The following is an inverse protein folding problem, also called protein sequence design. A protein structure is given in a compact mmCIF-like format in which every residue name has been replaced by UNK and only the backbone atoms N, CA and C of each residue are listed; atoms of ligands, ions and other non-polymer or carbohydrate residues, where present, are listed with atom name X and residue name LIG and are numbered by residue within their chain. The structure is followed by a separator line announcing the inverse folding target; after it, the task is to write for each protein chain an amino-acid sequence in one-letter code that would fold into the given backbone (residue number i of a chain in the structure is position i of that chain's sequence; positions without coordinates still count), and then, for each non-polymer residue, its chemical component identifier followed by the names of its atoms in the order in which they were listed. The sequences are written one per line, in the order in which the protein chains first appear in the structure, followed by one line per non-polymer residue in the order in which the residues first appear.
data_IF_442986549128
#
_entry.id   IF_442986549128
#
_cell.length_a   1.000
_cell.length_b   1.000
_cell.length_c   1.000
_cell.angle_alpha   90.00
_cell.angle_beta   90.00
_cell.angle_gamma   90.00
#
_symmetry.space_group_name_H-M   'P 1'
#
loop_
_entity.id
_entity.type
_entity.pdbx_description
1 polymer ?
#
# COMPACT_ATOMS: atom_id res chain seq x y z
N UNK A 1 -11.85 -5.65 35.31
CA UNK A 1 -11.46 -5.30 33.47
C UNK A 1 -11.76 -6.24 32.42
N UNK A 2 -12.08 -7.59 32.37
CA UNK A 2 -12.38 -8.05 31.50
C UNK A 2 -14.26 -7.73 31.41
N UNK A 3 -14.95 -7.93 32.22
CA UNK A 3 -16.11 -7.50 32.35
C UNK A 3 -16.26 -5.82 31.74
N UNK A 4 -15.51 -4.90 32.17
CA UNK A 4 -15.56 -3.58 31.56
C UNK A 4 -15.01 -3.59 29.85
N UNK A 5 -14.48 -4.66 29.80
CA UNK A 5 -13.67 -4.20 28.12
C UNK A 5 -14.69 -4.92 27.78
N UNK A 6 -15.97 -6.03 27.98
CA UNK A 6 -17.25 -6.83 27.43
C UNK A 6 -18.06 -5.48 27.47
N UNK A 7 -18.58 -4.64 28.25
CA UNK A 7 -19.47 -3.80 28.30
C UNK A 7 -19.16 -2.40 27.40
N UNK A 8 -17.79 -2.31 26.83
CA UNK A 8 -16.96 -1.45 25.67
C UNK A 8 -17.23 -1.36 24.24
N UNK A 9 -18.19 -2.95 24.26
CA UNK A 9 -18.20 -3.43 22.67
C UNK A 9 -17.02 -4.05 22.15
N UNK A 10 -16.41 -4.44 22.85
CA UNK A 10 -15.08 -5.62 22.49
C UNK A 10 -15.66 -7.17 23.04
N UNK A 11 -15.61 -7.76 21.93
CA UNK A 11 -15.30 -9.29 21.53
C UNK A 11 -13.93 -9.76 22.20
N UNK A 12 -14.14 -10.94 23.15
CA UNK A 12 -12.81 -10.86 23.91
C UNK A 12 -12.66 -12.42 23.69
N UNK A 13 -11.36 -12.94 23.43
CA UNK A 13 -10.48 -14.17 23.29
C UNK A 13 -9.52 -14.47 24.13
N UNK A 14 -9.58 -15.42 24.94
CA UNK A 14 -8.78 -15.54 26.53
C UNK A 14 -7.48 -16.51 26.08
N UNK A 15 -6.12 -16.09 26.11
CA UNK A 15 -5.54 -17.40 26.46
C UNK A 15 -5.04 -17.71 27.61
N UNK A 16 -4.67 -18.66 28.24
CA UNK A 16 -4.20 -18.98 29.21
C UNK A 16 -2.53 -18.89 29.13
N UNK A 17 -2.15 -19.50 28.00
CA UNK A 17 -0.46 -19.35 27.70
C UNK A 17 -0.42 -19.33 26.49
N UNK A 18 0.84 -18.77 26.32
CA UNK A 18 1.47 -18.66 25.44
C UNK A 18 1.38 -19.29 24.18
N UNK A 19 1.35 -20.28 24.17
CA UNK A 19 1.40 -21.93 23.32
C UNK A 19 0.13 -21.99 22.84
N UNK A 20 -1.17 -21.99 23.70
CA UNK A 20 -2.64 -21.92 23.37
C UNK A 20 -3.16 -20.53 22.38
N UNK A 21 -2.42 -19.30 22.82
CA UNK A 21 -2.46 -17.83 21.80
C UNK A 21 -1.79 -17.93 20.35
N UNK A 22 -0.73 -18.75 20.67
CA UNK A 22 -0.26 -19.17 19.34
C UNK A 22 -0.89 -19.84 17.85
N UNK A 23 -1.81 -21.09 19.11
CA UNK A 23 -2.49 -22.15 18.28
C UNK A 23 -3.62 -21.07 17.97
N UNK A 24 -4.87 -19.85 18.48
CA UNK A 24 -6.19 -19.62 18.70
C UNK A 24 -5.69 -18.15 17.50
N UNK A 25 -4.50 -17.43 16.80
CA UNK A 25 -4.55 -16.38 16.09
C UNK A 25 -4.82 -16.44 14.67
N UNK A 26 -4.07 -18.11 14.35
CA UNK A 26 -4.58 -18.85 12.61
C UNK A 26 -6.06 -18.77 13.11
N UNK A 27 -6.89 -19.53 13.47
CA UNK A 27 -8.08 -19.30 13.28
C UNK A 27 -9.08 -18.57 13.73
N UNK A 28 -8.85 -17.41 14.52
CA UNK A 28 -9.30 -16.10 14.77
C UNK A 28 -8.26 -15.05 15.15
N UNK A 29 -8.01 -13.82 13.99
CA UNK A 29 -6.91 -13.02 14.24
C UNK A 29 -7.63 -12.07 14.88
N UNK A 30 -6.90 -11.64 15.68
CA UNK A 30 -7.56 -10.43 17.03
C UNK A 30 -7.00 -9.10 16.65
N UNK A 31 -7.96 -8.13 16.43
CA UNK A 31 -7.54 -6.90 16.25
C UNK A 31 -6.30 -6.15 16.70
N UNK A 32 -6.27 -6.31 18.23
CA UNK A 32 -5.25 -6.70 19.45
C UNK A 32 -5.12 -7.58 20.52
N UNK A 33 -4.01 -7.63 21.02
CA UNK A 33 -3.38 -8.42 22.19
C UNK A 33 -2.53 -7.88 23.34
N UNK A 34 -3.28 -8.17 24.22
CA UNK A 34 -3.02 -7.91 25.48
C UNK A 34 -1.84 -8.88 26.40
N UNK A 35 -0.77 -9.29 26.30
CA UNK A 35 -0.15 -10.36 26.51
C UNK A 35 0.37 -10.08 28.20
N UNK A 36 0.98 -10.96 28.82
CA UNK A 36 1.51 -11.36 30.23
C UNK A 36 2.91 -11.42 29.37
N UNK A 37 4.36 -10.99 30.70
CA UNK A 37 5.56 -11.53 30.13
C UNK A 37 5.81 -12.40 30.80
N UNK A 38 4.95 -12.75 32.45
CA UNK A 38 5.52 -13.89 33.26
C UNK A 38 4.14 -14.97 33.09
N UNK A 39 4.53 -15.98 32.10
CA UNK A 39 4.18 -16.82 31.80
C UNK A 39 4.60 -18.30 32.45
N UNK A 40 3.55 -19.52 32.65
CA UNK A 40 4.69 -20.58 32.91
C UNK A 40 4.87 -21.14 31.05
N UNK A 41 6.16 -21.78 30.98
CA UNK A 41 6.34 -22.31 29.77
C UNK A 41 7.08 -21.45 29.06
N UNK A 42 6.09 -21.13 27.58
CA UNK A 42 6.88 -20.04 26.51
C UNK A 42 6.50 -19.14 27.19
N UNK A 43 7.17 -17.91 27.57
CA UNK A 43 7.34 -16.64 28.15
C UNK A 43 6.59 -15.08 27.13
N UNK A 44 6.15 -14.29 27.72
CA UNK A 44 5.54 -13.33 27.22
C UNK A 44 6.30 -13.05 25.71
N UNK A 45 7.74 -12.56 25.92
CA UNK A 45 8.91 -12.34 25.07
C UNK A 45 8.72 -12.72 23.62
N UNK A 46 8.74 -14.32 24.08
CA UNK A 46 9.00 -15.21 23.05
C UNK A 46 7.45 -15.95 22.25
N UNK A 47 6.32 -15.52 23.23
CA UNK A 47 5.18 -15.41 22.42
C UNK A 47 5.09 -14.04 21.51
N UNK A 48 5.34 -13.20 21.73
CA UNK A 48 5.66 -11.58 21.01
C UNK A 48 6.46 -12.00 19.67
N UNK A 49 7.09 -12.71 19.98
CA UNK A 49 8.43 -12.85 18.89
C UNK A 49 7.86 -13.60 17.92
N UNK A 50 7.14 -14.56 18.30
CA UNK A 50 6.38 -15.63 17.40
C UNK A 50 5.27 -15.02 16.50
N UNK A 51 4.15 -13.95 17.47
CA UNK A 51 3.56 -13.77 16.33
C UNK A 51 3.71 -12.49 15.43
N UNK A 52 4.59 -12.20 15.69
CA UNK A 52 5.83 -10.81 15.06
C UNK A 52 6.28 -11.31 14.04
N UNK A 53 7.24 -12.56 14.04
CA UNK A 53 7.14 -13.27 12.71
C UNK A 53 6.26 -13.66 11.81
N UNK A 54 5.40 -13.66 12.05
CA UNK A 54 4.34 -13.97 10.64
C UNK A 54 3.89 -12.79 9.96
N UNK A 55 3.93 -13.13 8.71
CA UNK A 55 3.61 -12.02 7.60
C UNK A 55 1.71 -11.78 7.67
N UNK A 56 1.02 -12.59 8.34
CA UNK A 56 -0.19 -12.58 8.47
C UNK A 56 -1.11 -11.55 9.49
N UNK A 57 -0.29 -12.35 10.38
CA UNK A 57 -0.71 -11.34 11.77
C UNK A 57 0.52 -10.54 12.53
N UNK A 58 1.39 -10.70 12.10
CA UNK A 58 2.67 -9.61 13.13
C UNK A 58 2.16 -8.03 12.97
N UNK A 59 1.36 -7.77 12.43
CA UNK A 59 0.79 -6.44 12.45
C UNK A 59 -0.11 -6.33 13.49
N UNK A 60 -0.66 -6.89 13.81
CA UNK A 60 -1.89 -7.07 15.41
C UNK A 60 -0.96 -6.48 16.54
N UNK A 61 -1.04 -4.84 16.67
CA UNK A 61 -0.59 -4.79 18.06
C UNK A 61 -0.78 -5.80 19.06
N UNK A 62 0.36 -5.67 20.13
CA UNK A 62 0.61 -6.34 21.02
C UNK A 62 1.14 -4.93 21.73
N UNK A 63 0.46 -5.28 23.13
CA UNK A 63 0.22 -4.21 24.32
C UNK A 63 0.82 -5.12 25.40
N UNK A 64 2.32 -5.38 26.33
CA UNK A 64 2.46 -5.84 27.25
C UNK A 64 1.95 -5.37 28.64
N UNK A 65 0.82 -6.44 29.62
CA UNK A 65 1.15 -6.47 31.04
C UNK A 65 1.51 -6.78 31.88
N UNK A 66 2.42 -6.30 32.25
CA UNK A 66 3.35 -7.38 33.68
C UNK A 66 3.92 -6.38 34.56
N UNK A 67 3.87 -6.94 35.22
CA UNK A 67 4.91 -6.79 36.67
C UNK A 67 5.98 -6.37 37.06
N UNK A 68 6.68 -6.66 35.61
CA UNK A 68 8.35 -6.00 35.87
C UNK A 68 8.37 -4.28 35.28
N UNK A 69 9.07 -3.43 35.38
CA UNK A 69 8.91 -2.28 35.26
C UNK A 69 10.41 -1.68 35.50
N UNK A 70 11.69 -2.49 35.07
CA UNK A 70 12.60 -2.13 34.83
C UNK A 70 13.09 -1.71 33.57
N UNK A 71 13.72 -0.31 33.56
CA UNK A 71 14.09 0.06 31.98
C UNK A 71 14.65 -1.22 30.87
N UNK A 72 14.85 -1.92 31.18
CA UNK A 72 15.65 -3.14 30.76
C UNK A 72 14.42 -3.81 30.31
N UNK A 73 13.27 -4.20 30.71
CA UNK A 73 12.25 -4.76 30.53
C UNK A 73 11.85 -4.41 29.18
N UNK A 74 11.22 -3.21 29.63
CA UNK A 74 10.71 -2.02 27.96
C UNK A 74 11.55 -2.42 27.08
N UNK A 75 12.95 -2.10 27.18
CA UNK A 75 13.72 -2.06 26.07
C UNK A 75 13.53 -4.01 24.97
N UNK A 76 13.40 -4.49 25.93
CA UNK A 76 13.34 -6.26 26.19
C UNK A 76 11.88 -6.04 25.59
N UNK A 77 10.56 -5.70 25.34
CA UNK A 77 9.11 -5.59 25.30
C UNK A 77 9.14 -5.19 24.01
N UNK A 78 9.74 -3.81 23.36
CA UNK A 78 9.85 -2.96 22.25
C UNK A 78 11.06 -3.76 21.31
N UNK A 79 11.58 -4.49 21.61
CA UNK A 79 12.96 -5.27 20.69
C UNK A 79 12.21 -6.58 20.20
N UNK A 80 11.35 -6.99 21.31
CA UNK A 80 9.93 -8.34 20.84
C UNK A 80 9.24 -7.73 19.96
N UNK A 81 9.02 -6.42 19.22
CA UNK A 81 7.63 -5.92 18.58
C UNK A 81 6.52 -5.76 19.23
N UNK A 82 6.58 -5.31 20.52
CA UNK A 82 5.55 -4.96 21.17
C UNK A 82 5.10 -3.66 21.03
N UNK A 83 3.88 -2.52 20.75
CA UNK A 83 3.65 -1.08 20.58
C UNK A 83 4.01 -0.45 22.27
N UNK A 84 3.51 -1.57 22.72
CA UNK A 84 3.25 -0.11 24.52
C UNK A 84 3.37 -1.51 25.28
N UNK A 85 3.08 -0.73 26.32
CA UNK A 85 3.23 -1.60 27.47
C UNK A 85 2.83 -0.96 29.25
N UNK A 86 1.91 -1.79 29.93
CA UNK A 86 1.58 -1.17 31.12
C UNK A 86 1.82 -2.35 31.92
N UNK A 87 2.46 -1.51 33.73
CA UNK A 87 2.93 -1.78 34.43
C UNK A 87 1.64 -2.18 35.61
N UNK A 88 1.73 -3.54 36.32
CA UNK A 88 0.69 -3.81 37.35
C UNK A 88 1.04 -3.07 38.21
N UNK A 89 0.05 -2.30 39.73
CA UNK A 89 -1.50 -2.71 39.10
C UNK A 89 -1.83 -2.17 37.93
N UNK A 90 -2.65 -2.89 37.15
CA UNK A 90 -3.29 -2.25 36.05
C UNK A 90 -5.14 -1.78 36.54
N UNK A 91 -4.79 -0.44 35.63
CA UNK A 91 -6.35 0.46 35.86
C UNK A 91 -6.84 0.14 34.86
N UNK A 92 -8.21 -0.24 34.42
CA UNK A 92 -9.12 -0.43 33.53
C UNK A 92 -8.89 0.80 32.58
N UNK A 93 -9.69 2.03 33.18
CA UNK A 93 -9.19 3.24 32.24
C UNK A 93 -8.04 3.57 31.62
N UNK A 94 -6.74 3.36 31.91
CA UNK A 94 -5.55 2.86 30.88
C UNK A 94 -5.37 2.22 29.93
N UNK A 95 -5.72 0.58 30.52
CA UNK A 95 -6.13 -0.23 29.22
C UNK A 95 -7.05 0.54 28.20
N UNK A 96 -8.23 0.59 28.46
CA UNK A 96 -9.04 1.09 27.71
C UNK A 96 -8.48 2.14 26.60
N UNK A 97 -8.37 3.17 27.59
CA UNK A 97 -7.25 4.62 26.80
C UNK A 97 -6.55 4.01 25.95
N UNK A 98 -5.45 3.12 25.78
CA UNK A 98 -4.34 2.45 25.38
C UNK A 98 -5.10 1.54 24.04
N UNK A 99 -5.70 0.84 24.59
CA UNK A 99 -6.41 -0.16 23.31
C UNK A 99 -7.07 0.61 22.34
N UNK A 100 -8.15 1.51 23.19
CA UNK A 100 -8.71 2.50 21.95
C UNK A 100 -7.85 2.90 20.91
N UNK A 101 -6.55 3.53 21.69
CA UNK A 101 -5.47 4.54 20.42
C UNK A 101 -4.88 3.57 19.58
N UNK A 102 -4.49 2.44 20.10
CA UNK A 102 -3.71 1.54 19.14
C UNK A 102 -4.38 0.64 18.16
N UNK A 103 -6.03 0.35 18.78
CA UNK A 103 -6.56 -0.32 18.15
C UNK A 103 -7.05 1.26 16.31
N UNK A 104 -7.25 2.32 16.91
CA UNK A 104 -7.49 3.33 15.87
C UNK A 104 -6.18 3.33 15.06
N UNK A 105 -4.98 3.72 15.44
CA UNK A 105 -3.65 3.85 14.56
C UNK A 105 -3.68 2.28 13.54
N UNK A 106 -4.29 0.86 14.07
CA UNK A 106 -3.99 -0.30 12.92
C UNK A 106 -4.78 0.18 12.17
N UNK A 107 -6.28 0.44 12.49
CA UNK A 107 -7.19 -0.08 11.42
C UNK A 107 -7.29 1.51 10.61
N UNK A 108 -6.36 2.77 10.84
CA UNK A 108 -6.17 3.54 9.55
C UNK A 108 -5.19 3.07 8.88
N UNK A 109 -4.04 1.78 9.36
CA UNK A 109 -3.27 1.65 8.37
C UNK A 109 -3.62 0.63 7.64
N UNK A 110 -4.68 -0.44 8.16
CA UNK A 110 -5.13 -1.29 7.35
C UNK A 110 -5.77 -0.19 6.40
N UNK A 111 -6.83 0.98 6.46
CA UNK A 111 -7.68 1.11 5.58
C UNK A 111 -6.82 2.11 4.29
N UNK A 112 -5.43 2.63 4.95
CA UNK A 112 -4.70 3.20 4.45
C UNK A 112 -4.02 2.35 2.40
N UNK A 113 -3.20 0.54 3.20
CA UNK A 113 -3.02 -0.14 2.54
C UNK A 113 -3.88 -0.67 1.75
N UNK A 114 -4.99 -1.00 1.93
CA UNK A 114 -6.37 -1.42 1.14
C UNK A 114 -6.55 -0.20 -0.05
N UNK A 115 -6.80 0.93 0.59
CA UNK A 115 -6.95 2.03 -0.68
C UNK A 115 -5.77 1.84 -1.71
N UNK A 116 -4.56 1.77 -1.29
CA UNK A 116 -3.38 1.55 -1.94
C UNK A 116 -3.26 0.82 -2.91
N UNK A 117 -3.60 -0.51 -2.28
CA UNK A 117 -3.88 -1.72 -3.07
C UNK A 117 -4.61 -1.75 -4.09
N UNK A 118 -5.54 -1.22 -3.52
CA UNK A 118 -6.94 -1.08 -4.90
C UNK A 118 -6.60 0.25 -5.65
N UNK A 119 -6.10 1.09 -5.58
CA UNK A 119 -5.54 2.03 -6.19
C UNK A 119 -4.72 1.58 -7.18
N UNK A 120 -3.62 0.80 -6.90
CA UNK A 120 -2.33 0.04 -7.64
C UNK A 120 -3.31 -0.81 -8.47
N UNK A 121 -3.98 -1.75 -7.90
CA UNK A 121 -4.72 -2.31 -8.89
C UNK A 121 -5.63 -1.82 -10.15
N UNK A 122 -6.29 -0.84 -9.51
CA UNK A 122 -6.96 0.20 -10.84
C UNK A 122 -6.47 0.65 -11.52
N UNK A 123 -5.08 1.45 -11.55
CA UNK A 123 -4.00 1.81 -12.67
C UNK A 123 -3.80 0.51 -12.89
N UNK A 124 -3.35 -0.82 -12.65
CA UNK A 124 -2.35 -1.95 -13.21
C UNK A 124 -4.02 -2.33 -14.21
N UNK A 125 -5.29 -2.48 -14.07
CA UNK A 125 -6.08 -2.73 -14.75
C UNK A 125 -6.33 -1.76 -16.16
N UNK A 126 -5.82 -0.47 -15.73
CA UNK A 126 -6.55 0.57 -16.89
C UNK A 126 -5.53 0.59 -17.56
N UNK A 127 -4.06 0.64 -17.22
CA UNK A 127 -2.90 0.41 -18.01
C UNK A 127 -2.95 -0.94 -19.47
N UNK A 128 -3.51 -2.31 -18.74
CA UNK A 128 -3.78 -3.38 -19.84
C UNK A 128 -5.06 -3.16 -20.51
N UNK A 129 -6.11 -2.76 -20.18
CA UNK A 129 -6.84 -2.40 -21.01
C UNK A 129 -7.38 -1.48 -22.36
N UNK A 130 -6.15 -0.42 -22.22
CA UNK A 130 -6.17 0.66 -23.03
C UNK A 130 -5.07 0.39 -24.16
N UNK A 131 -5.52 -0.33 -25.52
CA UNK A 131 -5.08 -0.44 -26.09
C UNK A 131 -4.14 0.84 -27.26
N UNK A 132 -4.51 1.79 -26.66
CA UNK A 132 -3.76 2.94 -27.34
C UNK A 132 -2.82 3.27 -26.78
N UNK A 133 -1.65 3.61 -27.25
CA UNK A 133 -0.24 3.64 -26.89
C UNK A 133 0.01 5.24 -26.01
N UNK A 134 -0.58 5.88 -24.75
CA UNK A 134 -0.37 6.73 -24.18
C UNK A 134 0.63 6.67 -23.15
N UNK A 135 1.27 7.96 -22.87
CA UNK A 135 2.35 8.34 -22.13
C UNK A 135 1.99 9.45 -21.13
N UNK A 136 2.21 9.82 -19.91
CA UNK A 136 2.06 11.16 -19.28
C UNK A 136 3.59 11.21 -18.69
N UNK A 137 3.90 12.59 -18.76
CA UNK A 137 5.19 13.22 -17.86
C UNK A 137 4.96 14.06 -17.13
N UNK A 138 5.94 14.40 -16.35
CA UNK A 138 6.02 15.72 -15.26
C UNK A 138 6.98 16.67 -16.29
N UNK A 139 6.61 17.89 -15.60
CA UNK A 139 8.26 18.83 -16.64
C UNK A 139 9.35 18.67 -15.91
N UNK A 140 9.75 17.36 -14.81
CA UNK A 140 11.02 17.26 -15.20
C UNK A 140 11.20 15.72 -16.06
N UNK A 141 10.24 15.81 -17.14
CA UNK A 141 10.60 14.13 -17.75
C UNK A 141 10.81 12.94 -17.65
N UNK A 142 9.99 12.97 -15.86
CA UNK A 142 9.70 11.81 -16.09
C UNK A 142 8.60 11.05 -15.97
N UNK A 143 8.40 9.93 -16.37
CA UNK A 143 7.01 8.86 -16.74
C UNK A 143 5.94 8.81 -15.27
N UNK A 144 4.70 9.41 -15.42
CA UNK A 144 3.91 9.35 -14.51
C UNK A 144 3.07 8.55 -14.77
N UNK A 145 2.90 8.23 -15.83
CA UNK A 145 1.50 7.03 -16.48
C UNK A 145 2.31 6.52 -17.79
N UNK A 146 2.26 5.40 -18.04
CA UNK A 146 2.23 5.03 -19.51
C UNK A 146 1.29 3.57 -19.74
N UNK A 147 0.89 3.20 -20.81
CA UNK A 147 -0.22 2.14 -21.35
C UNK A 147 0.74 0.76 -21.58
N UNK A 148 0.28 -0.32 -21.78
CA UNK A 148 1.25 -1.24 -21.72
C UNK A 148 1.72 -1.27 -23.73
N UNK A 149 0.68 -0.62 -24.06
CA UNK A 149 1.18 -0.72 -25.82
C UNK A 149 2.28 0.45 -25.87
N UNK A 150 2.44 1.46 -25.42
CA UNK A 150 3.47 2.55 -24.87
C UNK A 150 4.87 1.67 -24.14
N UNK A 151 4.74 1.50 -23.26
CA UNK A 151 6.03 0.37 -22.91
C UNK A 151 6.38 -0.63 -23.78
N UNK A 152 5.49 -1.18 -24.33
CA UNK A 152 5.72 -2.44 -25.29
C UNK A 152 7.02 -1.44 -26.56
N UNK A 153 6.17 -0.65 -27.11
CA UNK A 153 7.08 0.45 -28.27
C UNK A 153 8.20 1.45 -27.74
N UNK A 154 8.16 1.38 -26.21
CA UNK A 154 9.66 2.08 -25.77
C UNK A 154 10.73 0.94 -25.66
N UNK A 155 10.13 0.21 -25.16
CA UNK A 155 11.36 -1.38 -24.90
C UNK A 155 11.91 -1.55 -26.50
N UNK A 156 10.80 -1.67 -27.37
CA UNK A 156 11.66 -2.30 -28.51
C UNK A 156 12.27 -1.15 -29.83
N UNK A 157 12.25 0.59 -29.21
CA UNK A 157 12.86 1.36 -30.26
C UNK A 157 13.55 2.01 -29.11
N UNK A 158 13.24 2.65 -28.33
CA UNK A 158 14.33 3.74 -27.15
C UNK A 158 15.47 2.37 -26.35
N UNK A 159 16.95 2.67 -26.72
CA UNK A 159 17.99 2.47 -26.50
C UNK A 159 18.25 2.55 -24.80
N UNK A 160 18.51 1.70 -24.29
CA UNK A 160 18.57 1.76 -22.50
C UNK A 160 17.51 2.17 -21.89
N UNK A 161 16.37 2.02 -22.07
CA UNK A 161 15.19 2.34 -21.09
C UNK A 161 14.95 1.85 -19.75
N UNK A 162 14.84 2.88 -19.10
CA UNK A 162 14.94 2.27 -17.83
C UNK A 162 13.43 2.11 -17.02
N UNK A 163 12.37 2.66 -18.22
CA UNK A 163 11.42 2.50 -17.14
C UNK A 163 10.12 4.08 -16.83
N UNK A 164 11.51 4.97 -16.32
CA UNK A 164 11.39 6.14 -15.39
C UNK A 164 11.51 7.08 -16.04
N UNK A 165 12.26 7.60 -16.90
CA UNK A 165 12.26 8.49 -18.10
C UNK A 165 12.12 8.34 -19.03
N UNK A 166 11.29 9.75 -19.81
CA UNK A 166 10.75 9.92 -21.28
C UNK A 166 12.34 9.63 -22.02
N UNK A 167 12.53 8.59 -22.98
CA UNK A 167 13.43 9.01 -23.68
C UNK A 167 13.05 10.11 -24.58
N UNK A 168 14.39 10.95 -25.19
CA UNK A 168 14.93 11.94 -25.88
C UNK A 168 14.24 11.92 -26.92
N UNK A 169 14.82 10.10 -27.56
CA UNK A 169 14.74 9.78 -28.68
C UNK A 169 13.56 9.75 -29.70
N UNK A 170 12.18 10.15 -28.68
CA UNK A 170 11.15 9.89 -29.11
C UNK A 170 10.43 10.94 -29.77
N UNK A 171 11.23 12.35 -29.29
CA UNK A 171 11.11 13.31 -29.68
C UNK A 171 11.32 13.73 -30.84
N UNK A 172 12.33 12.80 -31.84
CA UNK A 172 13.59 13.02 -32.78
C UNK A 172 12.68 12.54 -34.02
N UNK A 173 12.40 13.51 -35.06
CA UNK A 173 12.07 13.28 -36.91
C UNK A 173 12.64 11.86 -37.35
N UNK A 174 13.58 11.15 -37.17
CA UNK A 174 13.72 10.04 -37.42
C UNK A 174 13.75 8.49 -36.76
N UNK A 175 12.99 8.63 -35.64
CA UNK A 175 12.17 7.88 -34.39
C UNK A 175 10.91 6.94 -35.52
N UNK A 176 11.11 5.37 -35.29
CA UNK A 176 9.81 4.96 -36.02
C UNK A 176 8.26 5.19 -35.03
N UNK A 177 8.67 5.77 -34.52
CA UNK A 177 7.40 6.21 -32.91
C UNK A 177 7.03 7.58 -33.64
N UNK A 178 5.66 7.78 -33.62
CA UNK A 178 5.42 8.88 -34.03
C UNK A 178 4.47 8.95 -32.50
N UNK A 179 4.87 10.38 -32.18
CA UNK A 179 4.49 11.20 -30.87
C UNK A 179 3.56 12.25 -30.70
N UNK A 180 2.45 12.52 -30.78
CA UNK A 180 1.97 13.37 -30.41
C UNK A 180 1.60 14.10 -29.28
N UNK A 181 1.61 15.31 -28.97
CA UNK A 181 1.53 15.95 -27.70
C UNK A 181 0.11 16.41 -27.60
N UNK A 182 -0.41 16.08 -26.33
CA UNK A 182 -1.57 16.33 -26.29
C UNK A 182 -1.52 17.42 -25.21
N UNK A 183 -1.50 19.08 -25.24
CA UNK A 183 -1.43 19.41 -24.18
C UNK A 183 -2.44 20.48 -24.44
N UNK A 184 -3.40 21.08 -23.71
CA UNK A 184 -4.17 22.48 -23.27
C UNK A 184 -4.86 22.37 -22.31
N UNK A 185 -4.62 23.44 -21.46
CA UNK A 185 -5.36 23.97 -20.23
C UNK A 185 -5.11 23.58 -19.00
N UNK A 186 -4.02 24.41 -18.29
CA UNK A 186 -4.18 25.14 -16.69
C UNK A 186 -2.69 25.04 -16.24
N UNK A 187 -1.83 23.82 -16.41
CA UNK A 187 -0.66 24.39 -15.33
C UNK A 187 0.17 23.09 -16.22
N UNK A 188 1.95 24.04 -16.61
CA UNK A 188 2.51 23.17 -17.61
C UNK A 188 3.22 22.31 -16.76
N UNK A 189 2.83 21.77 -16.19
CA UNK A 189 3.15 20.41 -15.03
C UNK A 189 3.12 18.79 -15.14
N UNK A 190 2.51 18.41 -16.22
CA UNK A 190 1.52 17.61 -17.06
C UNK A 190 2.01 17.50 -18.10
N UNK A 191 2.50 16.88 -19.52
CA UNK A 191 2.20 16.64 -20.49
C UNK A 191 1.53 15.28 -21.23
N UNK A 192 0.51 15.25 -21.86
CA UNK A 192 0.21 13.98 -22.52
C UNK A 192 0.84 13.75 -23.77
N UNK A 193 0.97 12.39 -24.33
CA UNK A 193 1.49 12.04 -25.08
C UNK A 193 0.95 10.84 -25.68
N UNK A 194 0.49 10.85 -26.90
CA UNK A 194 -0.16 9.21 -27.48
C UNK A 194 1.06 9.12 -28.86
N UNK A 195 1.86 7.82 -28.37
CA UNK A 195 2.70 7.54 -28.88
C UNK A 195 2.05 5.96 -30.23
N UNK A 196 2.71 5.88 -30.99
CA UNK A 196 1.95 4.84 -31.94
C UNK A 196 3.36 4.44 -32.74
N UNK A 197 3.13 3.17 -33.69
CA UNK A 197 4.13 3.21 -34.63
C UNK A 197 3.39 4.44 -35.98
N UNK A 198 4.63 5.16 -36.95
CA UNK A 198 4.37 5.69 -38.22
C UNK A 198 3.00 5.36 -38.90
N UNK A 199 3.43 3.58 -39.43
CA UNK A 199 2.88 3.21 -39.97
C UNK A 199 1.92 2.21 -39.22
N UNK A 200 1.42 2.34 -38.28
CA UNK A 200 0.34 1.54 -37.31
C UNK A 200 -1.05 1.69 -38.13
N UNK A 201 -2.17 0.60 -38.60
CA UNK A 201 -3.43 0.39 -38.82
C UNK A 201 -4.21 0.95 -38.20
N UNK A 202 -3.90 1.50 -36.64
CA UNK A 202 -4.46 1.91 -35.78
C UNK A 202 -4.63 3.60 -36.19
N UNK A 203 -5.37 3.98 -36.86
CA UNK A 203 -5.81 5.40 -37.69
C UNK A 203 -6.80 5.98 -36.49
N UNK A 204 -6.88 7.18 -36.72
CA UNK A 204 -7.22 8.27 -35.62
C UNK A 204 -9.04 7.93 -35.22
N UNK A 205 -9.40 7.15 -35.86
CA UNK A 205 -10.66 6.07 -35.45
C UNK A 205 -10.54 5.93 -33.78
N UNK A 206 -9.63 5.27 -33.73
CA UNK A 206 -9.29 4.52 -32.22
C UNK A 206 -9.21 5.58 -30.93
N UNK A 207 -9.35 7.13 -31.49
CA UNK A 207 -9.11 8.42 -30.55
C UNK A 207 -10.55 8.55 -29.80
N UNK A 208 -11.79 8.49 -30.85
CA UNK A 208 -12.94 8.99 -30.29
C UNK A 208 -13.32 8.76 -28.99
N UNK A 209 -13.09 7.14 -28.24
CA UNK A 209 -13.43 6.81 -26.88
C UNK A 209 -12.48 7.24 -25.99
N UNK A 210 -12.01 7.97 -26.09
CA UNK A 210 -11.03 9.38 -25.33
C UNK A 210 -12.13 10.86 -25.48
N UNK A 211 -13.55 10.65 -25.92
CA UNK A 211 -14.30 12.54 -26.18
C UNK A 211 -13.66 13.28 -26.58
N UNK A 212 -12.89 12.95 -27.96
CA UNK A 212 -12.20 14.06 -28.77
C UNK A 212 -13.33 13.89 -30.32
N UNK A 213 -13.27 15.25 -30.13
CA UNK A 213 -14.44 15.73 -31.38
C UNK A 213 -14.15 15.62 -32.79
N UNK A 214 -14.98 15.08 -33.50
CA UNK A 214 -14.59 14.88 -35.33
C UNK A 214 -13.57 16.02 -35.58
N UNK A 215 -13.74 17.33 -34.92
CA UNK A 215 -13.17 18.61 -35.14
C UNK A 215 -11.92 18.73 -34.95
N UNK A 216 -11.17 18.43 -33.87
CA UNK A 216 -9.99 18.22 -33.33
C UNK A 216 -9.41 16.86 -33.55
N UNK A 217 -10.09 15.80 -34.37
CA UNK A 217 -9.45 14.66 -35.15
C UNK A 217 -9.20 15.24 -36.20
N UNK A 218 -9.58 15.94 -36.96
CA UNK A 218 -9.51 16.77 -38.41
C UNK A 218 -8.22 17.87 -38.18
N UNK A 219 -7.86 18.05 -37.81
CA UNK A 219 -6.70 19.42 -37.04
C UNK A 219 -5.25 18.84 -36.67
N UNK A 220 -5.77 17.26 -36.61
CA UNK A 220 -4.52 16.49 -36.28
C UNK A 220 -3.98 15.43 -37.56
N UNK A 221 -3.78 16.11 -38.66
CA UNK A 221 -3.52 15.46 -39.70
C UNK A 221 -2.83 16.57 -40.21
#
# INVERSE_FOLDING_TARGET
MLDTLRESDYELLVAESGTIALEMIPEVTPDIILLDVIMPGVDGYETCTAIKASPQWGQVPVIFMTALNEPEDKIKAFAAGAVDYITKPIYTSEVLARVTAHLKIYHLQQQLADELSMRVEAENLLRQSIDLGILLIDASNQIIFSTRLTDALLNKYADNFNGTHCPVELVSAESPLEVRRFSEAGNEEISMYIVQERNSPLGPSSLLPLGLTAREAEVLN
#
